data_IF_045188897327
#
_entry.id   IF_045188897327
#
_cell.length_a   1.000
_cell.length_b   1.000
_cell.length_c   1.000
_cell.angle_alpha   90.00
_cell.angle_beta   90.00
_cell.angle_gamma   90.00
#
_symmetry.space_group_name_H-M   'P 1'
#
loop_
_entity.id
_entity.type
_entity.pdbx_description
1 polymer ?
#
# COMPACT_ATOMS: atom_id res chain seq x y z
N UNK A 1 -40.28 8.72 -2.43
CA UNK A 1 -39.22 7.39 -2.49
C UNK A 1 -38.35 7.45 -3.82
N UNK A 2 -39.39 7.17 -4.75
CA UNK A 2 -38.49 6.98 -5.79
C UNK A 2 -37.46 8.48 -6.28
N UNK A 3 -37.81 9.31 -6.13
CA UNK A 3 -37.16 10.66 -6.29
C UNK A 3 -35.90 10.71 -5.61
N UNK A 4 -35.74 10.24 -4.53
CA UNK A 4 -34.60 10.56 -3.33
C UNK A 4 -33.48 9.44 -3.24
N UNK A 5 -34.59 8.02 -4.33
CA UNK A 5 -33.11 7.34 -4.38
C UNK A 5 -32.63 7.46 -5.29
N UNK A 6 -33.26 8.24 -6.38
CA UNK A 6 -32.54 8.73 -8.05
C UNK A 6 -31.62 9.77 -7.46
N UNK A 7 -32.15 10.87 -6.69
CA UNK A 7 -31.16 11.65 -6.24
C UNK A 7 -30.05 11.34 -5.36
N UNK A 8 -29.68 10.49 -4.40
CA UNK A 8 -28.73 9.83 -3.74
C UNK A 8 -27.91 9.30 -4.66
N UNK A 9 -28.40 8.17 -5.69
CA UNK A 9 -27.42 7.71 -6.68
C UNK A 9 -26.71 8.82 -7.36
N UNK A 10 -27.28 9.96 -7.94
CA UNK A 10 -26.44 10.57 -8.91
C UNK A 10 -25.67 11.44 -8.25
N UNK A 11 -25.88 11.81 -6.72
CA UNK A 11 -24.91 12.34 -5.52
C UNK A 11 -23.27 11.08 -5.75
N UNK A 12 -23.95 10.08 -5.43
CA UNK A 12 -22.74 9.08 -5.09
C UNK A 12 -22.10 8.98 -6.49
N UNK A 13 -22.62 8.99 -7.08
CA UNK A 13 -21.82 8.63 -8.75
C UNK A 13 -21.16 10.02 -8.94
N UNK A 14 -21.60 10.97 -8.22
CA UNK A 14 -20.36 12.43 -8.65
C UNK A 14 -19.79 12.26 -7.71
N UNK A 15 -19.90 11.67 -6.09
CA UNK A 15 -18.99 11.45 -5.44
C UNK A 15 -17.60 10.09 -5.66
N UNK A 16 -18.07 9.32 -6.45
CA UNK A 16 -17.18 8.37 -7.00
C UNK A 16 -15.74 8.80 -7.61
N UNK A 17 -15.62 10.32 -8.11
CA UNK A 17 -14.43 10.57 -9.16
C UNK A 17 -14.04 11.30 -7.71
N UNK A 18 -13.76 10.87 -6.07
CA UNK A 18 -12.87 10.91 -5.74
C UNK A 18 -11.27 9.96 -5.67
N UNK A 19 -11.93 9.32 -6.44
CA UNK A 19 -10.76 8.02 -6.67
C UNK A 19 -9.74 8.59 -7.48
N UNK A 20 -10.61 9.70 -7.91
CA UNK A 20 -9.09 10.54 -9.12
C UNK A 20 -8.42 11.34 -8.53
N UNK A 21 -8.45 11.58 -6.67
CA UNK A 21 -7.41 12.00 -6.40
C UNK A 21 -6.32 11.19 -6.02
N UNK A 22 -5.10 11.66 -6.52
CA UNK A 22 -3.96 11.04 -6.37
C UNK A 22 -3.15 11.80 -4.96
N UNK A 23 -2.25 11.00 -4.71
CA UNK A 23 -1.61 11.50 -3.88
C UNK A 23 -0.07 11.47 -4.61
N UNK A 24 0.96 11.86 -4.83
CA UNK A 24 2.39 11.67 -5.25
C UNK A 24 2.80 10.40 -4.79
N UNK A 25 3.11 9.52 -5.73
CA UNK A 25 3.68 8.10 -5.21
C UNK A 25 5.15 8.37 -4.57
N UNK A 26 4.94 7.21 -3.66
CA UNK A 26 6.34 7.12 -2.68
C UNK A 26 7.31 7.06 -3.74
N UNK A 27 8.70 7.27 -3.26
CA UNK A 27 10.40 7.03 -4.01
C UNK A 27 11.08 6.51 -3.47
N UNK A 28 10.68 5.28 -4.30
CA UNK A 28 11.64 3.63 -3.72
C UNK A 28 12.90 3.75 -5.07
N UNK A 29 14.07 3.38 -4.30
CA UNK A 29 15.53 3.20 -4.52
C UNK A 29 15.58 2.26 -4.92
N UNK A 30 15.96 2.37 -6.73
CA UNK A 30 16.33 1.10 -7.07
C UNK A 30 14.95 0.60 -7.87
N UNK A 31 13.23 1.13 -7.53
CA UNK A 31 12.32 0.31 -8.00
C UNK A 31 11.55 1.73 -9.06
N UNK A 32 11.53 2.74 -8.65
CA UNK A 32 10.79 4.06 -9.38
C UNK A 32 11.56 5.15 -9.49
N UNK A 33 13.28 4.90 -8.44
CA UNK A 33 13.82 6.26 -8.46
C UNK A 33 14.89 5.45 -8.94
N UNK A 34 15.82 5.73 -9.80
CA UNK A 34 18.03 5.07 -9.86
C UNK A 34 18.34 5.26 -8.48
N UNK A 35 19.64 4.80 -8.80
CA UNK A 35 20.62 5.63 -7.90
C UNK A 35 21.45 6.86 -8.15
N UNK A 36 21.29 7.18 -9.53
CA UNK A 36 21.43 8.09 -9.94
C UNK A 36 20.37 9.02 -9.84
N UNK A 37 19.02 9.02 -9.14
CA UNK A 37 18.41 10.32 -8.91
C UNK A 37 17.56 10.85 -9.47
N UNK A 38 17.12 9.84 -10.82
CA UNK A 38 16.53 9.79 -12.19
C UNK A 38 15.11 8.54 -11.89
N UNK A 39 13.91 9.60 -11.42
CA UNK A 39 12.92 8.45 -11.71
C UNK A 39 12.75 7.71 -13.18
N UNK A 40 12.50 6.72 -12.65
CA UNK A 40 12.81 5.26 -13.79
C UNK A 40 11.17 4.75 -13.77
N UNK A 41 10.56 4.47 -15.14
CA UNK A 41 9.78 4.37 -15.72
C UNK A 41 9.69 2.63 -15.68
N UNK A 42 9.21 1.72 -15.20
CA UNK A 42 9.18 0.43 -15.84
C UNK A 42 10.31 -0.66 -15.39
N UNK A 43 10.38 -1.82 -15.74
CA UNK A 43 11.77 -2.30 -15.02
C UNK A 43 12.95 -2.10 -15.88
N UNK A 44 13.15 -1.07 -16.21
CA UNK A 44 14.60 -0.48 -15.74
C UNK A 44 15.60 -0.32 -14.54
N UNK A 45 14.65 0.10 -13.58
CA UNK A 45 14.91 0.10 -12.07
C UNK A 45 15.65 -1.50 -11.55
N UNK A 46 16.65 -0.94 -11.29
CA UNK A 46 17.59 -2.34 -10.49
C UNK A 46 17.89 -2.32 -8.67
N UNK A 47 17.85 -2.87 -7.84
CA UNK A 47 17.77 -2.74 -6.80
C UNK A 47 19.53 -3.05 -6.11
N UNK A 48 20.61 -3.41 -7.43
CA UNK A 48 21.82 -3.91 -7.19
C UNK A 48 22.59 -2.43 -7.72
N UNK A 49 23.61 -1.79 -7.52
CA UNK A 49 24.21 -0.64 -7.70
C UNK A 49 26.04 -0.80 -7.18
N UNK A 50 26.63 0.31 -7.41
CA UNK A 50 28.51 -0.15 -7.32
C UNK A 50 28.34 0.27 -5.49
N UNK A 51 27.50 1.20 -5.02
CA UNK A 51 27.17 1.48 -3.86
C UNK A 51 27.51 0.28 -2.92
N UNK A 52 26.65 -0.82 -3.22
CA UNK A 52 26.28 -1.69 -1.99
C UNK A 52 26.30 -3.22 -3.03
N UNK A 53 27.15 -3.50 -3.75
CA UNK A 53 27.77 -4.36 -4.21
C UNK A 53 28.61 -5.10 -3.52
N UNK A 54 29.15 -4.39 -2.61
CA UNK A 54 29.90 -5.27 -1.52
C UNK A 54 28.95 -6.60 -0.29
N UNK A 55 27.84 -5.55 -0.05
CA UNK A 55 27.09 -6.12 1.03
C UNK A 55 26.77 -7.55 1.11
N UNK A 56 26.27 -8.20 -0.12
CA UNK A 56 25.91 -9.49 -0.34
C UNK A 56 24.42 -9.70 0.18
N UNK A 57 23.61 -8.53 -0.55
CA UNK A 57 22.24 -8.35 -0.01
C UNK A 57 21.27 -9.31 -0.21
N UNK A 58 20.64 -10.07 1.07
CA UNK A 58 19.51 -10.81 0.60
C UNK A 58 17.85 -9.59 0.38
N UNK A 59 17.07 -10.56 -0.57
CA UNK A 59 15.95 -10.30 -1.01
C UNK A 59 14.78 -9.72 0.39
N UNK A 60 15.26 -9.66 1.05
CA UNK A 60 14.54 -9.59 2.58
C UNK A 60 14.02 -8.22 2.62
N UNK A 61 12.80 -8.07 2.41
CA UNK A 61 12.26 -6.59 2.44
C UNK A 61 11.79 -5.83 3.90
N UNK A 62 13.22 -4.95 3.96
CA UNK A 62 12.71 -4.25 5.44
C UNK A 62 13.53 -3.56 5.46
N UNK A 63 12.28 -2.45 4.86
CA UNK A 63 12.64 -0.65 4.20
C UNK A 63 13.45 0.55 5.09
N UNK A 64 13.60 1.25 5.05
CA UNK A 64 14.60 2.22 5.78
C UNK A 64 14.70 3.89 4.84
N UNK A 65 14.15 4.72 5.36
CA UNK A 65 14.40 5.89 4.90
C UNK A 65 14.98 7.19 5.32
N UNK A 66 15.08 8.28 4.43
CA UNK A 66 16.20 9.49 4.79
C UNK A 66 14.60 10.04 4.61
N UNK A 67 14.47 10.27 6.02
CA UNK A 67 13.85 11.69 6.36
C UNK A 67 13.62 12.95 5.48
N UNK A 68 14.67 13.23 5.57
CA UNK A 68 14.95 14.70 4.81
C UNK A 68 14.64 15.05 3.22
N UNK A 69 15.42 13.99 2.11
CA UNK A 69 14.63 13.46 1.06
C UNK A 69 13.54 13.11 0.68
N UNK A 70 12.99 12.25 1.70
CA UNK A 70 11.90 11.51 1.73
C UNK A 70 12.03 10.17 0.58
N UNK A 71 13.09 9.51 0.41
CA UNK A 71 14.04 8.78 -0.43
C UNK A 71 13.55 6.87 0.74
N UNK A 72 12.95 6.20 -0.34
CA UNK A 72 12.98 4.74 0.56
C UNK A 72 13.49 3.83 0.14
N UNK A 73 14.78 3.38 1.02
CA UNK A 73 15.25 1.88 -0.06
C UNK A 73 14.70 0.99 0.68
N UNK A 74 14.49 -0.28 -0.45
CA UNK A 74 14.49 -1.28 0.03
C UNK A 74 15.08 -2.35 1.13
N UNK A 75 16.19 -2.03 1.82
CA UNK A 75 16.72 -2.27 2.88
C UNK A 75 17.64 -1.52 3.72
N UNK A 76 18.05 -1.38 4.40
CA UNK A 76 19.80 -1.09 4.99
C UNK A 76 20.65 -1.41 3.95
N UNK A 77 20.57 -2.58 3.75
CA UNK A 77 21.44 -3.81 3.00
C UNK A 77 21.95 -2.82 1.48
N UNK A 78 20.74 -2.57 0.72
CA UNK A 78 20.57 -2.29 -0.48
C UNK A 78 20.95 -0.21 -0.48
N UNK A 79 20.74 -0.11 0.54
CA UNK A 79 21.49 1.76 0.74
C UNK A 79 22.64 1.47 1.49
N UNK A 80 23.71 0.33 1.29
CA UNK A 80 25.13 -0.11 1.78
C UNK A 80 25.33 0.69 2.87
N UNK A 81 24.27 0.57 3.96
CA UNK A 81 24.81 0.73 5.35
C UNK A 81 25.19 -0.46 6.21
N UNK A 82 26.68 0.11 6.98
CA UNK A 82 27.72 -0.79 8.02
C UNK A 82 27.22 -1.15 9.15
N UNK A 83 26.90 0.32 9.59
CA UNK A 83 26.24 0.41 11.32
C UNK A 83 24.72 0.81 11.79
N UNK A 84 24.30 -0.08 12.98
CA UNK A 84 22.81 0.06 13.02
C UNK A 84 23.14 0.51 14.47
N UNK A 85 22.37 1.93 14.93
CA UNK A 85 22.01 2.17 16.09
C UNK A 85 20.42 2.43 17.00
N UNK A 86 20.51 1.67 17.78
CA UNK A 86 18.87 1.36 18.21
C UNK A 86 18.56 2.68 19.23
N UNK A 87 17.88 3.25 19.35
CA UNK A 87 17.26 4.28 20.59
C UNK A 87 15.79 4.27 20.54
N UNK A 88 15.67 5.00 22.12
CA UNK A 88 14.19 5.06 22.03
C UNK A 88 13.29 5.26 21.25
N UNK A 89 13.07 6.51 20.33
CA UNK A 89 12.87 6.86 19.25
C UNK A 89 12.86 5.62 17.50
N UNK A 90 13.32 4.66 17.94
CA UNK A 90 13.79 3.10 16.98
C UNK A 90 14.53 3.31 16.84
N UNK A 91 14.93 2.37 15.38
CA UNK A 91 16.35 1.85 14.99
C UNK A 91 16.96 3.06 13.72
N UNK A 92 17.98 3.25 13.76
CA UNK A 92 18.56 4.17 12.62
C UNK A 92 19.80 3.42 12.21
N UNK A 93 20.16 3.39 11.23
CA UNK A 93 21.34 3.10 10.32
C UNK A 93 22.09 4.12 10.03
N UNK A 94 22.98 4.10 9.70
CA UNK A 94 24.03 4.96 10.01
C UNK A 94 25.65 4.55 8.64
N UNK A 95 26.52 5.38 8.07
CA UNK A 95 27.62 5.14 7.13
C UNK A 95 26.81 4.24 6.02
N UNK A 96 25.78 4.87 4.95
CA UNK A 96 25.74 4.71 4.22
C UNK A 96 25.93 4.85 3.05
N UNK A 97 26.82 3.92 2.09
CA UNK A 97 27.84 4.32 0.93
C UNK A 97 26.86 4.69 -0.37
N UNK A 98 25.40 4.40 -0.58
CA UNK A 98 24.46 4.79 -1.35
C UNK A 98 24.04 6.06 -1.26
N UNK A 99 24.25 6.94 0.23
CA UNK A 99 23.18 7.84 0.28
C UNK A 99 24.38 8.92 0.33
N UNK A 100 25.58 8.72 0.56
CA UNK A 100 26.55 9.49 0.17
C UNK A 100 26.88 9.51 -1.57
N UNK A 101 26.82 8.21 -2.04
CA UNK A 101 27.04 8.56 -3.67
C UNK A 101 25.74 9.16 -4.54
N UNK A 102 24.82 9.53 -3.66
CA UNK A 102 23.50 10.13 -4.15
C UNK A 102 23.92 11.57 -3.92
N UNK A 103 24.28 11.91 -2.24
CA UNK A 103 24.10 13.21 -1.82
C UNK A 103 25.64 14.38 -3.43
N UNK A 104 26.91 13.01 -3.51
CA UNK A 104 27.74 13.78 -4.28
C UNK A 104 27.48 13.94 -5.26
N UNK A 105 26.34 13.85 -5.89
CA UNK A 105 26.06 13.84 -7.45
C UNK A 105 25.21 15.20 -7.59
N UNK A 106 25.08 15.59 -5.84
CA UNK A 106 24.51 16.80 -6.09
C UNK A 106 23.09 17.57 -7.03
N UNK A 107 22.54 16.27 -7.03
CA UNK A 107 20.81 16.47 -7.39
C UNK A 107 19.87 17.20 -6.86
N UNK A 108 20.28 16.62 -5.48
CA UNK A 108 19.09 16.85 -4.46
C UNK A 108 19.82 17.69 -3.30
N UNK A 109 19.89 18.89 -2.56
CA UNK A 109 20.19 19.87 -2.08
C UNK A 109 19.99 18.63 -0.75
N UNK A 110 18.55 18.00 -0.97
CA UNK A 110 18.45 17.78 1.10
C UNK A 110 19.28 16.29 1.67
N UNK A 111 20.09 16.05 0.59
CA UNK A 111 21.01 14.48 0.82
C UNK A 111 21.94 15.17 0.88
N UNK A 112 22.70 14.78 2.48
CA UNK A 112 23.63 14.96 3.19
C UNK A 112 24.54 13.82 3.16
N UNK A 113 25.72 13.52 3.29
CA UNK A 113 26.42 12.33 3.47
C UNK A 113 26.73 11.79 5.39
N UNK A 114 26.40 12.98 5.79
CA UNK A 114 26.37 12.48 7.37
C UNK A 114 24.94 12.44 7.93
N UNK A 115 23.57 11.94 7.35
CA UNK A 115 22.31 11.55 7.67
C UNK A 115 22.00 10.10 7.49
N UNK A 116 21.40 9.63 8.57
CA UNK A 116 20.80 8.74 9.22
C UNK A 116 19.62 7.97 8.30
N UNK A 117 19.64 6.75 8.56
CA UNK A 117 18.28 5.94 7.38
C UNK A 117 17.86 5.52 9.30
N UNK A 118 16.43 6.21 8.90
CA UNK A 118 15.24 5.42 9.90
C UNK A 118 14.67 4.03 9.65
N UNK A 119 14.37 3.38 10.17
CA UNK A 119 13.57 2.34 9.83
C UNK A 119 11.87 2.19 9.77
N UNK A 120 11.50 1.89 8.64
CA UNK A 120 10.59 2.15 8.11
C UNK A 120 10.52 2.78 6.92
N UNK A 121 9.13 3.17 6.49
CA UNK A 121 9.10 4.39 5.49
C UNK A 121 8.82 5.58 5.53
N UNK A 122 9.42 6.32 4.23
CA UNK A 122 9.31 7.94 4.55
C UNK A 122 7.88 8.66 4.19
N UNK A 123 7.80 9.23 5.25
CA UNK A 123 6.12 9.84 5.87
C UNK A 123 5.85 10.82 4.38
N UNK A 124 5.37 10.51 3.26
CA UNK A 124 4.73 11.65 2.76
C UNK A 124 3.59 12.68 2.63
N UNK A 125 3.55 13.48 2.79
CA UNK A 125 2.32 14.40 3.34
C UNK A 125 1.69 14.78 1.96
N UNK A 126 0.49 13.87 1.87
CA UNK A 126 -0.34 14.13 0.99
C UNK A 126 -1.17 15.77 1.00
N UNK A 127 -1.05 16.46 1.99
CA UNK A 127 -1.76 17.98 2.27
C UNK A 127 -2.68 17.86 2.00
N UNK A 128 -3.75 19.27 1.92
CA UNK A 128 -5.26 18.93 1.72
C UNK A 128 -6.20 17.61 1.16
N UNK A 129 -5.40 17.27 0.16
CA UNK A 129 -5.93 15.85 -0.38
C UNK A 129 -6.53 14.85 0.01
N UNK A 130 -5.80 14.29 1.42
CA UNK A 130 -6.08 13.34 1.87
C UNK A 130 -7.30 13.29 2.40
N UNK A 131 -7.61 14.88 3.11
CA UNK A 131 -8.46 15.46 4.09
C UNK A 131 -9.72 15.14 3.32
N UNK A 132 -9.63 16.38 1.68
CA UNK A 132 -10.46 16.12 1.27
C UNK A 132 -11.38 14.61 0.26
N UNK A 133 -10.31 13.84 0.09
CA UNK A 133 -10.98 12.40 0.01
C UNK A 133 -11.02 11.69 1.26
N UNK A 134 -10.91 11.59 2.01
CA UNK A 134 -11.45 11.08 3.35
C UNK A 134 -12.89 11.83 3.38
N UNK A 135 -13.08 12.98 3.46
CA UNK A 135 -14.47 13.72 3.43
C UNK A 135 -15.28 13.20 2.52
N UNK A 136 -15.31 13.03 1.02
CA UNK A 136 -15.67 12.96 -0.13
C UNK A 136 -16.07 11.26 0.11
N UNK A 137 -14.96 10.42 0.52
CA UNK A 137 -15.29 9.15 0.70
C UNK A 137 -16.68 8.69 1.61
N UNK A 138 -16.35 10.14 2.85
CA UNK A 138 -17.21 9.83 4.13
C UNK A 138 -19.09 9.77 3.37
N UNK A 139 -18.84 11.06 2.79
CA UNK A 139 -20.08 11.41 1.69
C UNK A 139 -21.31 10.66 1.05
N UNK A 140 -19.74 9.83 0.31
CA UNK A 140 -20.13 8.66 -0.58
C UNK A 140 -20.86 7.72 0.01
N UNK A 141 -20.39 7.14 1.31
CA UNK A 141 -20.71 6.19 2.10
C UNK A 141 -21.85 6.38 2.48
N UNK A 142 -21.92 7.34 3.08
CA UNK A 142 -23.40 8.17 3.64
C UNK A 142 -24.63 8.13 2.84
N UNK A 143 -24.00 9.05 1.56
CA UNK A 143 -25.28 8.69 0.04
C UNK A 143 -25.88 7.15 -0.39
N UNK A 144 -24.59 6.23 -0.09
CA UNK A 144 -24.70 5.02 0.04
C UNK A 144 -25.84 4.14 0.80
N UNK A 145 -25.99 4.47 2.04
CA UNK A 145 -26.79 3.81 2.93
C UNK A 145 -28.07 4.78 3.00
N UNK A 146 -28.12 5.90 2.54
CA UNK A 146 -28.62 6.66 2.29
C UNK A 146 -30.37 6.33 1.17
N UNK A 147 -29.98 5.99 0.30
CA UNK A 147 -30.59 5.19 -0.63
C UNK A 147 -31.14 3.69 -0.49
N UNK A 148 -30.10 3.47 0.54
CA UNK A 148 -30.87 1.54 0.70
C UNK A 148 -31.39 1.27 1.83
N UNK A 149 -31.94 2.69 2.82
CA UNK A 149 -32.87 2.55 3.63
C UNK A 149 -34.25 2.72 2.47
N UNK A 150 -34.40 3.38 1.63
CA UNK A 150 -35.77 3.71 1.15
C UNK A 150 -36.24 2.48 0.17
N UNK A 151 -35.12 1.76 -0.37
CA UNK A 151 -35.40 0.75 -1.09
C UNK A 151 -35.50 -0.49 -0.37
N UNK A 152 -35.12 -0.73 0.68
CA UNK A 152 -35.89 -1.57 1.71
C UNK A 152 -37.69 -1.46 1.94
N UNK A 153 -37.47 -0.38 2.37
CA UNK A 153 -39.04 0.24 2.87
C UNK A 153 -39.77 0.02 1.51
N UNK A 154 -39.35 0.06 0.23
CA UNK A 154 -40.19 0.11 -0.82
C UNK A 154 -40.59 -1.24 -0.78
N UNK A 155 -39.80 -2.09 -0.84
CA UNK A 155 -40.04 -3.89 -1.02
C UNK A 155 -40.84 -4.24 0.27
N UNK A 156 -40.88 -3.39 1.46
CA UNK A 156 -41.62 -3.97 2.39
C UNK A 156 -43.15 -3.65 2.35
N UNK A 157 -43.47 -2.87 1.09
CA UNK A 157 -44.91 -2.73 1.32
C UNK A 157 -45.66 -3.22 -0.23
N UNK A 158 -44.73 -3.67 -0.89
CA UNK A 158 -45.04 -4.92 -1.87
C UNK A 158 -45.21 -6.36 -1.64
N UNK A 159 -44.59 -6.58 -0.44
CA UNK A 159 -45.34 -8.13 0.04
C UNK A 159 -45.86 -7.96 1.24
N UNK A 160 -46.60 -8.95 1.19
CA UNK A 160 -47.84 -9.31 2.55
C UNK A 160 -46.72 -9.69 3.57
N UNK A 161 -47.49 -9.29 4.96
CA UNK A 161 -46.64 -9.35 5.95
C UNK A 161 -45.79 -10.71 6.40
N UNK A 162 -46.59 -11.72 6.29
CA UNK A 162 -46.26 -12.81 6.46
C UNK A 162 -44.82 -13.50 5.49
N UNK A 163 -44.56 -12.95 4.73
CA UNK A 163 -43.69 -13.14 3.40
C UNK A 163 -42.50 -12.14 3.56
N UNK A 164 -42.57 -11.11 4.00
CA UNK A 164 -41.16 -10.18 4.54
C UNK A 164 -40.06 -10.30 4.44
N UNK A 165 -40.05 -11.43 5.25
CA UNK A 165 -38.86 -12.06 5.74
C UNK A 165 -37.91 -12.56 4.43
N UNK A 166 -38.88 -13.36 3.85
CA UNK A 166 -38.36 -14.06 2.81
C UNK A 166 -38.15 -13.39 1.28
N UNK A 167 -38.72 -12.24 1.14
CA UNK A 167 -38.40 -10.99 0.38
C UNK A 167 -37.15 -10.69 0.52
N UNK A 168 -37.42 -10.35 2.07
CA UNK A 168 -36.15 -9.84 2.00
C UNK A 168 -34.59 -10.26 1.61
N UNK A 169 -34.77 -11.63 2.19
CA UNK A 169 -33.62 -12.71 2.09
C UNK A 169 -33.89 -13.10 0.57
N UNK A 170 -34.52 -12.99 -0.45
CA UNK A 170 -34.54 -13.45 -1.86
C UNK A 170 -33.73 -12.19 -2.55
N UNK A 171 -34.19 -10.83 -1.84
CA UNK A 171 -33.59 -9.33 -2.38
C UNK A 171 -32.02 -9.25 -2.46
N UNK A 172 -31.71 -9.65 -0.69
CA UNK A 172 -30.19 -9.43 -0.54
C UNK A 172 -29.60 -10.64 -1.38
N UNK A 173 -30.05 -11.73 -1.56
CA UNK A 173 -29.55 -13.52 -2.30
C UNK A 173 -29.36 -12.52 -3.78
N UNK A 174 -30.18 -11.97 -4.88
CA UNK A 174 -30.42 -11.80 -6.01
C UNK A 174 -29.12 -10.63 -6.04
N UNK A 175 -28.94 -9.41 -5.18
CA UNK A 175 -27.70 -8.49 -5.28
C UNK A 175 -26.97 -9.21 -5.35
N UNK A 176 -26.68 -10.09 -3.82
CA UNK A 176 -25.12 -10.89 -3.87
C UNK A 176 -24.35 -11.96 -5.07
N UNK A 177 -25.88 -12.31 -5.32
CA UNK A 177 -25.51 -13.41 -7.01
C UNK A 177 -24.88 -11.92 -8.35
N UNK A 178 -25.43 -11.09 -8.35
CA UNK A 178 -25.11 -9.84 -9.31
C UNK A 178 -23.72 -9.67 -8.90
N UNK A 179 -23.66 -9.71 -7.71
CA UNK A 179 -22.15 -8.55 -7.47
C UNK A 179 -20.82 -9.85 -6.92
N UNK A 180 -21.11 -11.37 -7.58
CA UNK A 180 -20.62 -12.01 -7.26
C UNK A 180 -20.16 -12.32 -8.85
N UNK A 181 -20.63 -11.78 -9.58
CA UNK A 181 -20.89 -12.22 -11.29
C UNK A 181 -20.03 -10.93 -11.75
N UNK A 182 -20.51 -9.77 -11.57
CA UNK A 182 -19.26 -8.71 -11.53
C UNK A 182 -17.93 -8.51 -11.09
N UNK A 183 -17.76 -9.20 -9.36
CA UNK A 183 -16.62 -9.40 -9.12
C UNK A 183 -15.65 -10.58 -10.21
N UNK A 184 -16.09 -11.75 -10.65
CA UNK A 184 -15.49 -13.01 -11.40
C UNK A 184 -15.28 -12.20 -12.80
N UNK A 185 -16.31 -11.06 -13.30
CA UNK A 185 -15.68 -10.51 -14.76
C UNK A 185 -14.61 -9.95 -14.24
N UNK A 186 -14.28 -9.29 -13.33
CA UNK A 186 -13.30 -8.02 -13.06
C UNK A 186 -12.23 -9.06 -12.51
N UNK A 187 -12.18 -10.21 -12.06
CA UNK A 187 -11.09 -11.41 -11.79
C UNK A 187 -10.56 -11.82 -12.75
N UNK A 188 -11.31 -11.92 -13.81
CA UNK A 188 -11.28 -12.70 -14.86
C UNK A 188 -10.35 -12.00 -16.02
N UNK A 189 -11.02 -10.47 -16.35
CA UNK A 189 -10.19 -9.44 -16.66
C UNK A 189 -8.81 -8.95 -16.16
N UNK A 190 -8.61 -9.01 -14.76
CA UNK A 190 -7.61 -8.66 -14.03
C UNK A 190 -6.45 -9.82 -14.33
N UNK A 191 -6.88 -11.14 -14.49
CA UNK A 191 -6.08 -12.67 -14.78
C UNK A 191 -5.38 -12.20 -16.66
N UNK A 192 -6.45 -11.88 -17.83
CA UNK A 192 -6.13 -11.95 -18.32
C UNK A 192 -5.18 -10.43 -19.16
N UNK A 193 -5.55 -9.31 -18.18
CA UNK A 193 -4.76 -8.20 -17.86
C UNK A 193 -3.32 -8.45 -17.10
N UNK A 194 -2.95 -9.76 -16.30
CA UNK A 194 -1.90 -10.01 -16.24
C UNK A 194 -1.31 -10.82 -17.17
N UNK A 195 -1.91 -11.85 -17.87
CA UNK A 195 -0.87 -12.39 -19.14
C UNK A 195 -1.01 -11.64 -20.13
N UNK A 196 -1.33 -10.63 -20.29
CA UNK A 196 -0.99 -9.77 -21.33
C UNK A 196 -0.05 -8.83 -21.05
N UNK A 197 0.35 -8.45 -19.86
CA UNK A 197 1.03 -7.61 -19.17
C UNK A 197 2.42 -8.00 -18.89
N UNK A 198 2.71 -9.65 -19.38
CA UNK A 198 3.53 -10.43 -18.60
C UNK A 198 4.69 -10.33 -19.95
N UNK A 199 5.69 -9.23 -19.69
CA UNK A 199 7.04 -8.81 -20.82
C UNK A 199 7.22 -10.06 -21.29
N UNK A 200 7.81 -9.96 -22.27
CA UNK A 200 8.65 -11.17 -23.13
C UNK A 200 10.24 -10.85 -22.42
N UNK A 201 10.18 -11.53 -21.14
CA UNK A 201 11.66 -11.80 -20.41
C UNK A 201 12.54 -12.90 -21.37
N UNK A 202 12.83 -12.61 -22.32
CA UNK A 202 14.16 -12.77 -23.29
C UNK A 202 15.02 -11.76 -23.67
N UNK A 203 15.57 -11.20 -22.27
CA UNK A 203 17.00 -10.98 -22.45
C UNK A 203 16.98 -10.44 -20.85
N UNK A 204 18.29 -10.79 -19.96
CA UNK A 204 18.79 -10.19 -18.83
C UNK A 204 18.01 -10.80 -17.51
N UNK A 205 19.05 -11.84 -17.31
CA UNK A 205 18.75 -13.06 -16.15
C UNK A 205 19.12 -12.03 -14.43
N UNK A 206 18.48 -11.19 -14.33
CA UNK A 206 18.16 -10.48 -13.41
C UNK A 206 16.77 -9.70 -12.95
N UNK A 207 15.68 -10.14 -13.36
CA UNK A 207 14.54 -9.73 -12.59
C UNK A 207 14.29 -10.73 -11.54
N UNK A 208 14.60 -10.03 -10.27
CA UNK A 208 13.82 -10.83 -9.19
C UNK A 208 12.49 -10.93 -9.22
N UNK A 209 11.85 -12.05 -8.99
CA UNK A 209 10.60 -12.45 -8.63
C UNK A 209 10.06 -11.48 -6.99
N UNK A 210 9.72 -10.38 -8.09
CA UNK A 210 8.95 -9.95 -6.73
C UNK A 210 8.18 -10.92 -5.99
N UNK A 211 8.23 -10.50 -4.86
CA UNK A 211 7.10 -11.95 -3.84
C UNK A 211 5.69 -10.99 -3.87
N UNK A 212 5.26 -9.83 -4.53
CA UNK A 212 3.65 -9.31 -5.24
C UNK A 212 3.43 -10.04 -6.55
N UNK A 213 4.47 -11.28 -6.91
CA UNK A 213 3.44 -12.14 -7.91
C UNK A 213 2.74 -13.51 -7.54
N UNK A 214 2.56 -13.28 -5.69
CA UNK A 214 1.36 -14.16 -4.82
C UNK A 214 0.55 -13.33 -4.31
N UNK A 215 -0.38 -13.17 -5.92
CA UNK A 215 -1.91 -12.82 -5.45
C UNK A 215 -2.45 -11.32 -5.05
N UNK A 216 -3.86 -10.96 -5.18
CA UNK A 216 -4.28 -9.63 -4.50
C UNK A 216 -4.99 -10.43 -3.30
N UNK A 217 -4.27 -10.19 -2.12
CA UNK A 217 -4.50 -9.61 -0.97
C UNK A 217 -3.19 -9.69 0.23
N UNK A 218 -2.04 -9.07 0.02
CA UNK A 218 -1.44 -8.87 0.97
C UNK A 218 -1.03 -7.35 1.99
N UNK A 219 -2.24 -6.80 2.19
CA UNK A 219 -2.42 -6.07 3.67
C UNK A 219 -1.32 -6.44 4.54
N UNK A 220 0.14 -5.81 4.39
CA UNK A 220 1.10 -5.91 5.56
C UNK A 220 0.96 -5.12 6.32
N UNK A 221 -0.46 -5.53 7.60
CA UNK A 221 -0.80 -4.47 8.53
C UNK A 221 0.93 -4.11 9.16
N UNK A 222 1.42 -2.61 9.38
CA UNK A 222 3.02 -1.94 9.96
C UNK A 222 2.11 -2.92 11.47
N UNK A 223 2.93 -4.12 11.83
CA UNK A 223 2.66 -4.64 13.37
C UNK A 223 3.73 -3.88 14.05
N UNK A 224 3.10 -2.12 14.26
CA UNK A 224 4.27 -1.49 15.42
C UNK A 224 4.47 -2.05 16.74
N UNK A 225 4.34 -3.31 17.13
CA UNK A 225 4.97 -3.40 17.99
C UNK A 225 6.50 -3.61 18.31
N UNK A 226 6.59 -3.33 19.58
CA UNK A 226 7.81 -3.36 20.41
C UNK A 226 8.41 -4.92 19.68
N UNK A 227 9.70 -5.30 19.48
CA UNK A 227 10.24 -6.24 20.05
C UNK A 227 10.51 -6.60 21.56
N UNK A 228 9.92 -7.40 22.19
CA UNK A 228 9.83 -8.13 23.39
C UNK A 228 11.28 -9.08 23.07
N UNK A 229 12.30 -8.68 23.74
CA UNK A 229 13.34 -9.72 23.38
C UNK A 229 13.08 -10.69 24.34
N UNK A 230 13.50 -12.00 24.29
CA UNK A 230 12.85 -13.54 24.65
C UNK A 230 14.06 -13.55 25.80
N UNK A 231 14.46 -12.84 26.19
CA UNK A 231 15.62 -13.27 27.85
C UNK A 231 14.81 -13.11 28.97
N UNK A 232 13.41 -12.64 28.64
CA UNK A 232 12.65 -12.05 29.90
C UNK A 232 12.01 -13.50 30.27
N UNK A 233 11.50 -14.47 29.12
CA UNK A 233 10.49 -15.39 29.33
C UNK A 233 10.60 -16.84 30.26
N UNK A 234 12.81 -16.81 30.10
CA UNK A 234 12.85 -17.46 31.00
C UNK A 234 13.44 -17.08 32.83
N UNK A 235 12.84 -16.58 32.85
CA UNK A 235 12.96 -16.29 33.98
C UNK A 235 11.62 -16.31 34.64
N UNK A 236 10.35 -16.51 34.23
CA UNK A 236 9.17 -17.31 34.71
C UNK A 236 8.40 -18.57 34.74
N UNK A 237 9.15 -19.30 34.12
CA UNK A 237 9.26 -20.73 34.53
C UNK A 237 10.25 -21.43 35.33
N UNK A 238 11.05 -20.75 36.17
CA UNK A 238 11.47 -21.68 37.10
C UNK A 238 10.83 -21.42 38.40
N UNK A 239 10.02 -21.01 38.71
CA UNK A 239 9.05 -20.56 39.86
C UNK A 239 7.91 -21.16 40.14
N UNK A 240 7.41 -22.69 39.19
CA UNK A 240 6.85 -23.65 39.86
C UNK A 240 6.91 -24.80 39.09
N UNK A 241 7.86 -25.90 40.18
CA UNK A 241 7.45 -26.98 40.44
C UNK A 241 9.09 -27.58 41.71
#
# INVERSE_FOLDING_TARGET
MLKMIFACHFVALLLITCFLIQCPARDFVGINLSYQVEKVKGANGGLYSTCNADCSCKSDWNPVCHEASGYTFYSACYAGCTEQTVNSSGTFWDDCKCLDEMASLGRNPLLSSSDNLRQGFCEKKCGYGEWIFLFLLFLSVVASFASGIPSQQIMLRVVPFQQRTLGIGVHWTFLRLLAVVCKLVSILAAILGYMTYRPNDLDNGLSVQTADSRGPLSLTVNDDRPVINSKVLESIDGAES
#
